data_IF_171039781346
#
_entry.id   IF_171039781346
#
_cell.length_a   1.000
_cell.length_b   1.000
_cell.length_c   1.000
_cell.angle_alpha   90.00
_cell.angle_beta   90.00
_cell.angle_gamma   90.00
#
_symmetry.space_group_name_H-M   'P 1'
#
loop_
_entity.id
_entity.type
_entity.pdbx_description
1 polymer ?
#
# COMPACT_ATOMS: atom_id res chain seq x y z
N UNK A 1 -27.51 13.26 31.68
CA UNK A 1 -27.30 12.17 31.06
C UNK A 1 -27.00 12.40 29.54
N UNK A 2 -25.62 12.67 29.65
CA UNK A 2 -24.11 12.98 27.99
C UNK A 2 -24.33 11.84 27.86
N UNK A 3 -25.29 11.31 26.41
CA UNK A 3 -24.50 10.73 25.64
C UNK A 3 -23.79 11.09 24.81
N UNK A 4 -22.40 11.15 25.33
CA UNK A 4 -20.88 10.96 24.12
C UNK A 4 -21.33 10.66 22.70
N UNK A 5 -21.87 10.94 21.90
CA UNK A 5 -21.85 10.69 20.38
C UNK A 5 -20.35 10.45 20.46
N UNK A 6 -19.78 9.94 20.02
CA UNK A 6 -18.56 9.43 19.50
C UNK A 6 -18.65 10.30 17.87
N UNK A 7 -17.94 11.06 17.24
CA UNK A 7 -18.27 11.47 16.03
C UNK A 7 -17.70 10.42 15.38
N UNK A 8 -18.68 9.77 14.71
CA UNK A 8 -18.78 8.71 13.64
C UNK A 8 -18.10 9.33 11.95
N UNK A 9 -17.50 10.13 12.16
CA UNK A 9 -17.00 10.82 10.94
C UNK A 9 -15.96 10.07 9.99
N UNK A 10 -16.77 9.25 9.12
CA UNK A 10 -16.17 8.65 8.18
C UNK A 10 -15.84 9.48 6.52
N UNK A 11 -15.17 8.97 5.96
CA UNK A 11 -14.52 9.15 4.37
C UNK A 11 -15.56 8.07 3.50
N UNK A 12 -16.97 8.82 3.04
CA UNK A 12 -17.44 7.47 2.36
C UNK A 12 -17.04 8.03 0.67
N UNK A 13 -16.85 6.51 -0.49
CA UNK A 13 -16.63 6.76 -1.54
C UNK A 13 -17.72 5.12 -1.81
N UNK A 14 -18.12 4.76 -0.79
CA UNK A 14 -19.10 3.21 -0.94
C UNK A 14 -19.82 3.24 -1.93
N UNK A 15 -19.84 1.99 -2.85
CA UNK A 15 -20.72 2.14 -3.80
C UNK A 15 -20.14 3.01 -4.94
N UNK A 16 -19.61 3.77 -5.24
CA UNK A 16 -19.44 4.78 -6.34
C UNK A 16 -18.79 4.07 -7.15
N UNK A 17 -19.61 5.16 -8.73
CA UNK A 17 -18.49 4.73 -10.10
C UNK A 17 -17.65 5.43 -10.46
N UNK A 18 -16.63 5.77 -10.12
CA UNK A 18 -16.00 6.67 -11.12
C UNK A 18 -15.86 6.52 -12.49
N UNK A 19 -15.75 7.43 -13.40
CA UNK A 19 -15.45 7.26 -14.52
C UNK A 19 -14.77 8.66 -15.37
N UNK A 20 -13.38 8.10 -16.05
CA UNK A 20 -12.60 9.52 -16.36
C UNK A 20 -11.57 8.42 -17.05
N UNK A 21 -10.56 9.59 -17.23
CA UNK A 21 -9.34 9.45 -17.82
C UNK A 21 -8.53 9.72 -16.72
N UNK A 22 -8.90 10.08 -15.78
CA UNK A 22 -7.65 9.89 -14.70
C UNK A 22 -8.63 10.57 -13.55
N UNK A 23 -8.79 9.47 -12.31
CA UNK A 23 -8.52 9.78 -10.70
C UNK A 23 -8.07 9.58 -9.89
N UNK A 24 -7.66 10.67 -9.33
CA UNK A 24 -6.47 10.75 -8.40
C UNK A 24 -7.07 11.35 -7.05
N UNK A 25 -6.44 10.30 -6.47
CA UNK A 25 -6.21 10.43 -4.59
C UNK A 25 -4.81 11.19 -3.89
N UNK A 26 -3.89 11.12 -4.87
CA UNK A 26 -2.40 11.38 -5.06
C UNK A 26 -2.58 12.67 -4.07
N UNK A 27 -1.54 12.24 -3.31
CA UNK A 27 -1.11 13.05 -1.49
C UNK A 27 -2.25 13.54 -0.98
N UNK A 28 -3.42 13.13 -1.18
CA UNK A 28 -4.26 12.85 0.07
C UNK A 28 -4.52 12.66 1.18
N UNK A 29 -4.81 13.55 2.04
CA UNK A 29 -4.48 13.24 3.38
C UNK A 29 -5.97 12.62 4.13
N UNK A 30 -6.34 11.72 4.19
CA UNK A 30 -7.31 10.72 5.00
C UNK A 30 -7.37 10.74 6.17
N UNK A 31 -7.52 11.40 7.18
CA UNK A 31 -7.31 11.42 8.64
C UNK A 31 -8.43 11.21 9.57
N UNK A 32 -9.60 10.58 9.11
CA UNK A 32 -10.43 9.65 9.36
C UNK A 32 -10.76 8.13 8.55
N UNK A 33 -11.39 7.26 9.31
CA UNK A 33 -11.86 6.25 8.78
C UNK A 33 -12.21 5.99 7.29
N UNK A 34 -11.95 5.44 6.40
CA UNK A 34 -12.34 6.18 4.53
C UNK A 34 -12.49 4.58 4.33
N UNK A 35 -14.02 4.56 3.33
CA UNK A 35 -14.77 3.43 2.87
C UNK A 35 -14.35 3.57 1.38
N UNK A 36 -14.15 3.09 0.46
CA UNK A 36 -14.16 2.20 -0.50
C UNK A 36 -14.82 0.76 -0.64
N UNK A 37 -15.92 0.06 -0.27
CA UNK A 37 -16.30 -0.99 -0.24
C UNK A 37 -17.15 -0.71 -1.59
N UNK A 38 -16.85 -1.90 -2.20
CA UNK A 38 -17.58 -2.14 -3.27
C UNK A 38 -17.68 -0.73 -4.36
N UNK A 39 -16.69 -0.09 -4.48
CA UNK A 39 -16.53 1.22 -5.09
C UNK A 39 -15.98 0.34 -6.61
N UNK A 40 -16.53 1.12 -7.64
CA UNK A 40 -15.72 0.74 -9.26
C UNK A 40 -14.96 2.02 -9.87
N UNK A 41 -14.03 2.03 -9.71
CA UNK A 41 -12.83 3.17 -10.09
C UNK A 41 -12.94 2.86 -11.18
N UNK A 42 -13.56 3.26 -12.52
CA UNK A 42 -12.95 2.90 -13.70
C UNK A 42 -12.26 4.31 -14.44
N UNK A 43 -11.09 4.45 -14.24
CA UNK A 43 -10.09 5.53 -15.14
C UNK A 43 -8.97 4.68 -15.82
N UNK A 44 -8.30 5.53 -16.31
CA UNK A 44 -7.03 5.15 -17.58
C UNK A 44 -5.99 4.38 -16.34
N UNK A 45 -5.99 5.73 -15.64
CA UNK A 45 -5.13 5.90 -14.52
C UNK A 45 -5.57 5.87 -13.19
N UNK A 46 -6.03 5.33 -12.10
CA UNK A 46 -6.44 5.11 -10.84
C UNK A 46 -5.17 4.87 -9.88
N UNK A 47 -5.27 6.55 -9.15
CA UNK A 47 -4.04 7.15 -8.46
C UNK A 47 -3.75 7.49 -6.78
N UNK A 48 -3.66 6.56 -6.22
CA UNK A 48 -3.07 7.35 -4.09
C UNK A 48 -1.75 7.19 -4.02
N UNK A 49 -0.88 7.44 -4.74
CA UNK A 49 0.60 7.95 -5.08
C UNK A 49 0.74 8.53 -3.73
N UNK A 50 1.29 8.58 -3.04
CA UNK A 50 2.00 9.05 -1.67
C UNK A 50 0.60 9.30 -0.57
N UNK A 51 -0.44 8.58 -1.05
CA UNK A 51 -2.18 9.17 -0.39
C UNK A 51 -1.48 8.63 1.20
N UNK A 52 -2.26 9.12 2.41
CA UNK A 52 -2.11 8.90 3.73
C UNK A 52 -3.25 8.60 3.97
N UNK A 53 -3.37 7.41 4.52
CA UNK A 53 -4.45 7.05 5.69
C UNK A 53 -4.14 6.68 7.14
N UNK A 54 -4.29 7.97 8.06
CA UNK A 54 -4.18 8.28 9.67
C UNK A 54 -5.04 6.58 10.37
N UNK A 55 -6.17 6.33 9.69
CA UNK A 55 -6.88 5.33 10.00
C UNK A 55 -7.66 4.63 9.47
N UNK A 56 -8.30 3.88 9.56
CA UNK A 56 -8.74 2.36 8.73
C UNK A 56 -9.19 2.63 7.36
N UNK A 57 -8.52 2.04 6.07
CA UNK A 57 -9.04 2.22 5.25
C UNK A 57 -9.95 0.66 4.34
N UNK A 58 -11.10 0.38 4.01
CA UNK A 58 -11.34 -0.28 3.83
C UNK A 58 -11.92 -0.17 2.06
N UNK A 59 -11.29 -1.09 1.39
CA UNK A 59 -11.03 -1.16 -0.12
C UNK A 59 -11.77 -2.61 -0.69
N UNK A 60 -12.99 -3.37 0.67
CA UNK A 60 -13.61 -4.80 0.25
C UNK A 60 -14.10 -4.40 -0.71
N UNK A 61 -13.90 -5.22 -1.65
CA UNK A 61 -14.70 -5.70 -2.84
C UNK A 61 -14.55 -4.43 -4.00
N UNK A 62 -13.63 -3.93 -4.01
CA UNK A 62 -13.29 -2.48 -5.07
C UNK A 62 -12.94 -3.35 -5.95
N UNK A 63 -13.41 -2.85 -7.27
CA UNK A 63 -13.02 -3.11 -8.32
C UNK A 63 -12.32 -2.26 -9.40
N UNK A 64 -11.13 -2.08 -9.57
CA UNK A 64 -10.07 -1.10 -10.74
C UNK A 64 -10.40 -2.00 -11.70
N UNK A 65 -10.98 -1.67 -12.81
CA UNK A 65 -10.77 -1.78 -14.10
C UNK A 65 -10.83 -1.22 -14.85
N UNK A 66 -9.50 -0.57 -14.69
CA UNK A 66 -9.02 0.53 -15.70
C UNK A 66 -8.01 0.24 -16.06
N UNK A 67 -6.82 0.82 -16.99
CA UNK A 67 -5.85 0.70 -17.87
C UNK A 67 -4.65 0.15 -16.30
N UNK A 68 -4.66 1.13 -15.44
CA UNK A 68 -3.70 1.30 -14.90
C UNK A 68 -4.04 1.82 -13.29
N UNK A 69 -3.90 1.24 -12.11
CA UNK A 69 -3.66 1.40 -10.68
C UNK A 69 -2.48 1.50 -10.06
N UNK A 70 -2.14 2.68 -8.99
CA UNK A 70 -1.36 3.00 -8.18
C UNK A 70 -1.05 3.37 -7.26
N UNK A 71 -0.60 3.08 -5.88
CA UNK A 71 -0.50 2.88 -4.79
C UNK A 71 0.78 3.42 -4.16
N UNK A 72 1.47 3.54 -4.78
CA UNK A 72 3.11 4.11 -4.62
C UNK A 72 3.25 4.84 -3.26
N UNK A 73 4.18 4.98 -2.66
CA UNK A 73 4.30 5.35 -1.41
C UNK A 73 2.99 5.77 -0.51
N UNK A 74 2.37 5.15 -0.73
CA UNK A 74 0.84 5.37 0.52
C UNK A 74 1.49 4.77 1.83
N UNK A 75 0.75 5.19 2.51
CA UNK A 75 0.98 5.03 3.84
C UNK A 75 -0.59 4.72 4.88
N UNK A 76 -0.43 3.30 5.16
CA UNK A 76 -1.40 2.54 5.78
C UNK A 76 -1.41 2.50 7.30
N UNK A 77 -2.08 3.67 7.99
CA UNK A 77 -1.03 3.43 9.52
C UNK A 77 -1.67 2.68 10.43
N UNK A 78 -3.38 2.21 9.97
CA UNK A 78 -3.95 1.69 11.37
C UNK A 78 -4.69 0.01 10.59
N UNK A 79 -4.73 0.34 9.77
CA UNK A 79 -4.66 -0.88 8.54
C UNK A 79 -5.18 -0.79 7.35
N UNK A 80 -5.47 -1.72 6.52
CA UNK A 80 -6.16 -1.70 5.06
C UNK A 80 -6.75 -2.79 4.99
N UNK A 81 -7.91 -3.06 4.36
CA UNK A 81 -8.93 -4.08 3.86
C UNK A 81 -8.81 -3.90 2.63
N UNK A 82 -8.26 -5.08 2.07
CA UNK A 82 -8.67 -4.85 0.06
C UNK A 82 -9.48 -6.40 0.21
N UNK A 83 -9.94 -7.50 0.95
CA UNK A 83 -10.49 -8.31 1.07
C UNK A 83 -11.37 -8.90 -0.09
N UNK A 84 -11.58 -9.60 -0.90
CA UNK A 84 -12.60 -9.44 -2.01
C UNK A 84 -12.30 -8.06 -3.03
N UNK A 85 -11.17 -7.69 -3.18
CA UNK A 85 -10.88 -6.65 -4.04
C UNK A 85 -10.78 -7.07 -5.74
N UNK A 86 -11.03 -6.65 -6.88
CA UNK A 86 -10.32 -7.46 -7.90
C UNK A 86 -9.79 -6.18 -8.51
N UNK A 87 -8.52 -6.19 -8.60
CA UNK A 87 -7.16 -6.04 -9.37
C UNK A 87 -7.23 -6.27 -10.87
N UNK A 88 -8.28 -5.31 -11.69
CA UNK A 88 -8.43 -6.19 -13.05
C UNK A 88 -7.89 -5.25 -14.09
N UNK A 89 -6.69 -4.09 -13.72
CA UNK A 89 -5.93 -3.11 -14.98
C UNK A 89 -5.98 -3.90 -15.68
N UNK A 90 -5.96 -2.84 -17.13
CA UNK A 90 -5.48 -3.57 -18.03
C UNK A 90 -3.98 -4.02 -18.45
N UNK A 91 -2.66 -2.69 -17.86
CA UNK A 91 -1.84 -3.09 -17.68
C UNK A 91 -0.85 -3.36 -16.66
N UNK A 92 -1.14 -2.85 -15.41
CA UNK A 92 -0.58 -2.87 -14.08
C UNK A 92 -1.22 -2.73 -13.11
N UNK A 93 -0.89 -2.98 -11.81
CA UNK A 93 -1.25 -2.34 -10.42
C UNK A 93 -0.25 -1.93 -9.56
N UNK A 94 0.37 -1.47 -9.10
CA UNK A 94 1.27 -1.38 -8.93
C UNK A 94 1.60 -0.48 -6.76
N UNK A 95 2.31 -1.37 -6.11
CA UNK A 95 2.56 -1.05 -4.54
C UNK A 95 4.41 -1.13 -4.13
N UNK A 96 4.41 0.15 -4.71
CA UNK A 96 5.81 0.71 -4.31
C UNK A 96 6.24 1.35 -3.56
N UNK A 97 7.05 0.88 -2.51
CA UNK A 97 7.39 1.69 -1.29
C UNK A 97 6.33 1.75 -0.28
N UNK A 98 5.60 0.94 -0.50
CA UNK A 98 4.03 1.17 0.34
C UNK A 98 4.51 0.72 1.90
N UNK A 99 3.33 1.82 2.24
CA UNK A 99 4.00 1.16 3.84
C UNK A 99 2.49 0.70 4.23
N UNK A 100 2.29 -0.52 4.65
CA UNK A 100 1.38 -1.45 5.69
C UNK A 100 1.64 -1.40 7.33
N UNK A 101 1.53 -0.34 7.96
CA UNK A 101 1.94 -0.09 9.53
C UNK A 101 0.98 -0.85 9.87
N UNK A 102 -0.17 -1.36 10.13
CA UNK A 102 -1.30 -1.91 10.33
C UNK A 102 -1.93 -3.35 10.01
N UNK A 103 -2.93 -3.61 10.30
CA UNK A 103 -3.40 -5.05 9.96
C UNK A 103 -4.00 -4.85 8.19
N UNK A 104 -3.51 -5.71 7.94
CA UNK A 104 -3.54 -5.55 5.76
C UNK A 104 -3.77 -6.81 5.44
N UNK A 105 -5.13 -7.02 4.90
CA UNK A 105 -6.08 -8.09 4.20
C UNK A 105 -6.08 -7.95 3.04
N UNK A 106 -5.33 -8.46 1.96
CA UNK A 106 -5.51 -8.85 0.91
C UNK A 106 -6.52 -10.55 0.58
N UNK A 107 -7.37 -10.90 1.75
CA UNK A 107 -7.95 -12.58 1.38
C UNK A 107 -8.88 -12.46 0.38
N UNK A 108 -9.01 -13.65 -0.31
CA UNK A 108 -9.89 -13.78 -1.19
C UNK A 108 -9.89 -12.71 -2.70
N UNK A 109 -8.73 -11.70 -2.55
CA UNK A 109 -8.57 -10.76 -3.07
C UNK A 109 -8.15 -11.19 -4.76
N UNK A 110 -8.27 -10.88 -5.68
CA UNK A 110 -8.07 -11.10 -7.74
C UNK A 110 -7.51 -10.31 -7.67
N UNK A 111 -5.89 -10.81 -8.50
CA UNK A 111 -5.03 -10.34 -8.98
C UNK A 111 -4.99 -10.81 -10.41
N UNK A 112 -5.97 -10.37 -11.44
CA UNK A 112 -6.19 -10.24 -13.08
C UNK A 112 -5.06 -9.76 -13.35
N UNK A 113 -4.21 -8.60 -13.46
CA UNK A 113 -3.45 -7.43 -13.61
C UNK A 113 -2.06 -8.21 -13.14
N UNK A 114 -1.13 -7.59 -14.08
CA UNK A 114 0.63 -7.62 -13.52
C UNK A 114 0.62 -6.95 -12.46
N UNK A 115 1.07 -7.19 -11.28
CA UNK A 115 0.83 -6.64 -10.00
C UNK A 115 2.20 -6.39 -9.18
N UNK A 116 2.79 -5.64 -8.98
CA UNK A 116 4.20 -5.30 -8.28
C UNK A 116 4.14 -4.83 -6.81
N UNK A 117 4.64 -5.43 -5.61
CA UNK A 117 5.03 -4.97 -4.66
C UNK A 117 6.56 -5.02 -4.33
N UNK A 118 6.83 -3.81 -4.57
CA UNK A 118 8.59 -3.81 -4.25
C UNK A 118 8.63 -2.35 -3.23
N UNK A 119 9.80 -3.07 -3.05
CA UNK A 119 10.06 -1.85 -1.83
C UNK A 119 9.41 -1.61 -0.73
N UNK A 120 8.17 -2.61 -0.39
CA UNK A 120 7.66 -2.55 0.55
C UNK A 120 7.70 -2.71 2.00
N UNK A 121 7.31 -2.34 2.90
CA UNK A 121 7.04 -2.21 4.33
C UNK A 121 5.82 -2.86 4.61
N UNK A 122 6.06 -4.40 4.85
CA UNK A 122 5.11 -4.84 6.07
C UNK A 122 5.52 -5.30 7.22
N UNK A 123 4.94 -4.31 7.96
CA UNK A 123 5.42 -4.25 9.11
C UNK A 123 4.88 -4.98 10.20
N UNK A 124 5.19 -5.18 11.47
CA UNK A 124 5.05 -6.27 12.62
C UNK A 124 3.87 -7.02 12.45
N UNK A 125 2.40 -6.14 12.24
CA UNK A 125 1.25 -6.35 12.28
C UNK A 125 1.18 -7.26 10.79
N UNK A 126 0.29 -8.13 11.37
CA UNK A 126 -0.63 -9.60 10.07
C UNK A 126 -1.10 -8.70 8.66
N UNK A 127 0.20 -9.14 7.60
CA UNK A 127 -0.23 -9.29 5.96
C UNK A 127 -0.91 -10.48 5.74
N UNK A 128 -2.27 -10.43 5.42
CA UNK A 128 -2.67 -11.95 4.85
C UNK A 128 -2.84 -11.89 3.15
N UNK A 129 -2.75 -12.67 2.38
CA UNK A 129 -3.32 -13.03 1.51
C UNK A 129 -3.45 -15.01 0.96
N UNK A 130 -4.06 -15.13 2.43
CA UNK A 130 -4.74 -16.07 2.19
C UNK A 130 -5.92 -16.29 0.64
N UNK A 131 -6.43 -17.51 0.61
CA UNK A 131 -7.30 -17.66 -0.35
C UNK A 131 -6.96 -16.32 -1.90
N UNK A 132 -6.15 -15.77 -1.83
CA UNK A 132 -6.07 -14.79 -3.52
C UNK A 132 -5.90 -15.49 -4.35
N UNK A 133 -6.51 -14.84 -5.05
CA UNK A 133 -6.20 -15.66 -6.40
C UNK A 133 -5.30 -14.58 -7.50
N UNK A 134 -3.98 -15.20 -7.88
CA UNK A 134 -2.83 -15.29 -8.30
C UNK A 134 -3.25 -15.34 -10.06
N UNK A 135 -3.97 -14.67 -10.73
CA UNK A 135 -4.29 -15.55 -12.09
C UNK A 135 -4.02 -14.48 -13.25
N UNK A 136 -2.99 -13.34 -12.59
CA UNK A 136 -1.60 -12.91 -13.82
C UNK A 136 -0.12 -12.77 -12.25
N UNK A 137 0.59 -12.46 -13.33
CA UNK A 137 2.30 -12.08 -12.70
C UNK A 137 1.89 -10.82 -11.22
N UNK A 138 2.23 -11.83 -10.11
CA UNK A 138 2.67 -11.04 -9.00
C UNK A 138 4.05 -11.06 -8.18
N UNK A 139 4.63 -10.06 -8.51
CA UNK A 139 5.79 -9.89 -7.77
C UNK A 139 6.10 -9.42 -6.60
N UNK A 140 7.11 -10.19 -5.43
CA UNK A 140 6.73 -9.30 -4.42
C UNK A 140 8.50 -9.12 -4.70
N UNK A 141 8.96 -8.06 -4.29
CA UNK A 141 10.39 -7.62 -4.93
C UNK A 141 11.05 -6.64 -4.14
N UNK A 142 12.23 -7.02 -3.03
CA UNK A 142 13.74 -6.37 -2.13
C UNK A 142 12.26 -5.63 -1.30
N UNK A 143 11.03 -6.01 -0.89
CA UNK A 143 10.44 -5.54 0.31
C UNK A 143 11.13 -5.10 1.34
N UNK A 144 11.26 -4.26 2.08
CA UNK A 144 12.20 -3.81 2.57
C UNK A 144 12.06 -4.24 4.34
N UNK A 145 10.92 -4.58 4.49
CA UNK A 145 10.44 -5.62 5.93
C UNK A 145 9.40 -6.34 5.71
N UNK A 146 9.79 -7.55 5.74
CA UNK A 146 8.66 -8.93 5.78
C UNK A 146 8.27 -9.64 6.79
N UNK A 147 7.48 -9.27 7.72
CA UNK A 147 6.96 -9.34 8.75
C UNK A 147 5.50 -10.20 9.08
N UNK A 148 5.02 -11.30 9.54
CA UNK A 148 3.74 -11.81 9.60
C UNK A 148 2.91 -11.99 8.23
N UNK A 149 3.47 -12.13 7.46
CA UNK A 149 3.40 -12.11 6.11
C UNK A 149 2.47 -13.45 5.76
N UNK A 150 1.14 -13.84 5.64
CA UNK A 150 0.34 -15.14 5.09
C UNK A 150 -0.34 -15.20 4.22
N UNK A 151 0.14 -16.59 3.29
CA UNK A 151 0.02 -16.93 2.04
C UNK A 151 -0.17 -18.74 2.24
N UNK A 152 -1.46 -19.04 1.62
CA UNK A 152 -1.52 -20.29 1.27
C UNK A 152 -0.58 -21.61 1.22
N UNK A 153 0.42 -21.33 0.60
CA UNK A 153 1.71 -22.10 0.12
C UNK A 153 2.57 -22.38 1.11
N UNK A 154 2.74 -21.24 2.46
CA UNK A 154 3.86 -21.09 3.62
C UNK A 154 2.37 -20.62 4.79
N UNK A 155 2.19 -21.84 5.33
CA UNK A 155 1.52 -21.66 6.88
C UNK A 155 2.62 -21.83 7.73
N UNK A 156 2.14 -21.17 8.93
CA UNK A 156 3.12 -21.00 9.99
C UNK A 156 2.57 -22.51 10.89
N UNK A 157 3.89 -23.08 11.12
CA UNK A 157 3.83 -24.49 11.77
C UNK A 157 2.85 -24.43 13.38
N UNK A 158 1.71 -25.63 13.21
CA UNK A 158 1.62 -26.57 13.09
C UNK A 158 1.34 -26.76 11.61
N UNK A 159 0.38 -25.93 11.01
CA UNK A 159 -0.56 -26.30 10.22
C UNK A 159 0.28 -26.10 8.72
N UNK A 160 -0.47 -26.86 7.88
CA UNK A 160 0.03 -27.61 6.55
C UNK A 160 -0.23 -26.34 5.56
N UNK A 161 0.22 -26.28 4.68
CA UNK A 161 0.06 -25.70 3.31
C UNK A 161 -1.40 -25.89 2.76
N UNK A 162 -1.79 -25.10 2.15
CA UNK A 162 -2.91 -25.23 1.34
C UNK A 162 -2.83 -25.48 -0.14
N UNK A 163 -1.57 -25.37 -0.24
CA UNK A 163 -1.42 -25.67 -1.70
C UNK A 163 0.01 -25.41 -2.32
N UNK A 164 0.45 -25.61 -3.35
CA UNK A 164 1.47 -24.51 -3.65
C UNK A 164 1.74 -23.67 -3.98
N UNK A 165 3.08 -22.97 -4.11
CA UNK A 165 2.97 -21.58 -4.59
C UNK A 165 2.81 -21.60 -6.02
N UNK A 166 1.86 -20.85 -6.83
CA UNK A 166 1.29 -20.08 -7.93
C UNK A 166 2.68 -19.94 -8.81
N UNK A 167 3.16 -20.26 -9.82
CA UNK A 167 3.59 -20.13 -11.21
C UNK A 167 3.68 -18.31 -11.31
N UNK A 168 2.72 -17.75 -11.26
CA UNK A 168 2.55 -17.15 -11.40
C UNK A 168 2.98 -15.91 -10.06
N UNK A 169 3.45 -16.06 -9.08
CA UNK A 169 3.85 -15.92 -8.04
C UNK A 169 5.42 -15.17 -8.25
N UNK A 170 5.97 -14.47 -7.66
CA UNK A 170 7.88 -14.41 -7.92
C UNK A 170 8.23 -13.44 -6.15
N UNK A 171 8.85 -13.89 -5.50
CA UNK A 171 10.02 -14.91 -5.98
C UNK A 171 9.50 -16.79 -6.16
N UNK A 172 10.06 -17.56 -6.46
CA UNK A 172 9.75 -18.82 -6.66
C UNK A 172 10.19 -19.55 -5.08
N UNK A 173 11.74 -18.94 -4.75
CA UNK A 173 11.68 -18.97 -3.61
C UNK A 173 11.49 -17.99 -2.24
N UNK A 174 10.47 -18.80 -1.48
CA UNK A 174 9.28 -17.92 -0.42
C UNK A 174 10.11 -18.41 0.82
N UNK A 175 9.94 -17.74 1.92
CA UNK A 175 10.02 -15.97 1.64
C UNK A 175 10.88 -15.10 1.02
N UNK A 176 10.08 -14.24 0.53
CA UNK A 176 11.26 -13.35 -0.64
C UNK A 176 11.76 -12.84 0.30
N UNK A 177 13.59 -13.12 0.57
CA UNK A 177 14.63 -12.20 1.40
C UNK A 177 14.26 -10.78 1.20
N UNK A 178 13.74 -10.01 2.51
CA UNK A 178 13.73 -8.71 2.68
C UNK A 178 15.44 -8.10 1.39
N UNK A 179 15.40 -6.97 1.48
CA UNK A 179 16.44 -6.36 1.48
C UNK A 179 17.25 -5.66 2.62
N UNK A 180 18.34 -5.86 2.00
CA UNK A 180 19.54 -5.54 3.29
C UNK A 180 18.92 -4.25 3.56
N UNK A 181 18.75 -3.87 4.98
CA UNK A 181 18.66 -2.50 5.69
C UNK A 181 20.44 -2.20 5.76
N UNK A 182 20.84 -1.30 5.21
CA UNK A 182 22.07 -0.54 5.49
C UNK A 182 21.28 0.46 6.81
N UNK A 183 22.59 -0.10 7.94
CA UNK A 183 22.05 0.11 9.18
C UNK A 183 21.54 1.36 9.49
N UNK A 184 20.62 1.86 10.18
CA UNK A 184 19.69 2.75 10.69
C UNK A 184 20.71 4.03 11.48
N UNK A 185 21.81 3.35 11.80
CA UNK A 185 22.83 4.40 12.89
C UNK A 185 23.61 5.38 11.62
N UNK A 186 23.72 4.70 10.29
CA UNK A 186 24.12 5.31 9.32
C UNK A 186 23.36 6.31 8.90
N UNK A 187 21.73 6.67 8.65
CA UNK A 187 20.93 7.66 8.45
C UNK A 187 21.01 9.17 9.05
N UNK A 188 21.78 9.05 10.44
CA UNK A 188 22.37 10.30 10.81
C UNK A 188 23.48 11.27 10.04
N UNK A 189 24.44 10.39 9.16
CA UNK A 189 25.52 10.93 8.29
C UNK A 189 25.14 11.16 7.21
N UNK A 190 24.37 10.82 6.61
CA UNK A 190 24.03 10.72 5.20
C UNK A 190 23.32 12.21 4.44
N UNK A 191 24.35 12.97 4.69
CA UNK A 191 23.89 14.09 3.39
C UNK A 191 23.16 14.00 2.00
N UNK A 192 22.10 13.39 2.27
CA UNK A 192 21.33 12.96 1.03
C UNK A 192 20.65 13.45 0.15
N UNK A 193 21.39 13.87 -1.09
CA UNK A 193 21.42 15.00 -2.28
C UNK A 193 19.56 15.00 -2.78
N UNK A 194 18.97 15.30 -2.26
CA UNK A 194 17.30 15.04 -2.37
C UNK A 194 17.51 15.60 -3.96
N UNK A 195 17.94 16.17 -4.50
CA UNK A 195 18.00 16.59 -5.91
C UNK A 195 18.40 15.34 -6.97
N UNK A 196 19.40 14.15 -6.63
CA UNK A 196 19.74 13.28 -7.15
C UNK A 196 18.59 12.30 -6.94
N UNK A 197 17.92 11.69 -5.91
CA UNK A 197 16.96 11.00 -6.22
C UNK A 197 15.84 11.10 -6.93
N UNK A 198 15.03 12.85 -7.34
CA UNK A 198 14.21 13.22 -7.48
C UNK A 198 14.61 13.25 -9.15
N UNK A 199 16.01 12.98 -9.63
CA UNK A 199 16.66 13.09 -11.17
C UNK A 199 16.33 11.59 -11.90
N UNK A 200 16.75 10.46 -10.50
CA UNK A 200 16.49 9.14 -11.14
C UNK A 200 14.98 8.93 -11.09
N UNK A 201 14.24 9.02 -10.61
CA UNK A 201 13.16 8.68 -10.70
C UNK A 201 11.65 9.00 -11.07
N UNK A 202 11.71 9.98 -11.66
CA UNK A 202 10.68 10.78 -12.12
C UNK A 202 10.83 11.67 -13.89
N UNK A 203 9.48 11.89 -14.67
CA UNK A 203 9.48 12.58 -15.73
C UNK A 203 9.48 13.60 -14.91
N UNK A 204 9.88 14.71 -15.29
CA UNK A 204 9.80 16.44 -15.30
C UNK A 204 9.20 17.05 -14.10
N UNK A 205 7.99 16.84 -14.24
CA UNK A 205 6.39 17.55 -12.97
C UNK A 205 6.39 16.87 -11.97
N UNK A 206 7.00 15.53 -11.30
CA UNK A 206 6.95 14.80 -10.52
C UNK A 206 7.98 15.28 -9.31
N UNK A 207 8.79 15.85 -9.89
CA UNK A 207 10.47 16.09 -8.59
C UNK A 207 9.99 16.94 -8.10
N UNK A 208 8.94 18.06 -7.79
CA UNK A 208 8.71 19.33 -7.14
C UNK A 208 7.38 18.79 -6.17
N UNK A 209 6.51 18.00 -6.01
CA UNK A 209 5.66 17.54 -5.74
C UNK A 209 6.53 16.58 -4.51
N UNK A 210 7.74 15.19 -5.06
CA UNK A 210 8.19 14.70 -4.03
C UNK A 210 8.57 15.74 -2.81
N UNK A 211 9.18 16.65 -3.10
CA UNK A 211 10.11 17.89 -2.34
C UNK A 211 9.58 18.03 -1.45
N UNK A 212 7.81 18.30 -1.36
CA UNK A 212 6.94 18.80 -0.81
C UNK A 212 6.67 17.96 0.06
N UNK A 213 6.46 16.50 0.00
CA UNK A 213 6.34 15.32 1.01
C UNK A 213 7.40 15.20 2.28
N UNK A 214 8.52 15.06 0.91
CA UNK A 214 10.09 15.17 2.30
C UNK A 214 10.01 16.17 3.09
N UNK A 215 9.50 17.15 2.66
CA UNK A 215 9.74 18.77 3.70
C UNK A 215 8.25 19.05 4.60
N UNK A 216 7.37 18.11 3.89
CA UNK A 216 6.05 17.93 5.33
C UNK A 216 6.03 16.60 6.35
N UNK A 217 7.29 15.05 6.23
CA UNK A 217 7.19 14.26 6.57
C UNK A 217 8.31 15.37 7.50
N UNK A 218 9.36 16.10 7.45
CA UNK A 218 10.37 16.69 8.32
C UNK A 218 9.75 17.37 9.37
N UNK A 219 8.98 18.03 8.91
CA UNK A 219 8.05 19.16 9.99
C UNK A 219 7.44 18.11 11.08
N UNK A 220 7.05 17.08 10.52
CA UNK A 220 6.17 16.30 11.39
C UNK A 220 7.10 15.57 12.22
N UNK A 221 8.21 14.84 11.86
CA UNK A 221 9.27 13.91 12.58
C UNK A 221 9.70 15.44 13.93
N UNK A 222 10.02 15.99 13.72
CA UNK A 222 10.46 17.29 14.28
C UNK A 222 9.33 17.69 15.57
N UNK A 223 8.29 17.62 15.21
CA UNK A 223 7.35 18.19 16.12
C UNK A 223 6.62 16.84 17.38
N UNK A 224 7.18 15.43 16.92
CA UNK A 224 7.28 14.72 18.24
C UNK A 224 8.41 14.61 18.51
N UNK A 225 9.63 15.14 18.91
CA UNK A 225 10.51 15.60 19.61
C UNK A 225 9.96 16.10 20.76
N UNK A 226 9.16 17.81 19.82
CA UNK A 226 8.67 18.26 21.03
C UNK A 226 8.13 18.50 22.59
N UNK A 227 7.51 17.33 22.27
CA UNK A 227 6.62 16.87 23.53
C UNK A 227 7.41 15.90 25.31
N UNK A 228 8.59 15.90 24.86
CA UNK A 228 9.07 14.96 25.49
C UNK A 228 10.48 15.50 26.08
N UNK A 229 10.56 16.95 26.09
CA UNK A 229 11.33 17.57 27.26
C UNK A 229 10.38 18.60 27.99
#
# INVERSE_FOLDING_TARGET
>A
MTLSAADDSYTSFQHVKCSGTILSFSDTHFGQPTDFDRAVLRSNATEFHGAIFDDEANFKRVVFPGSDTYFDLAQFRRGVDYSYARFRSWHSTEFRGVTFAGVTSFSHAVFASPTLFASDRFMEHSTNFEDADFRNKVAFVQSVVWSNVAVDWDAPVPYAPRGPQPSTVTPTSWPPTPAETEDETSLEAVTIDEHAMAREFFHRDRRREFMRILAQLKRFGQRRMRRWW
#
